data_IF_672865877666
#
_entry.id   IF_672865877666
#
_cell.length_a   1.000
_cell.length_b   1.000
_cell.length_c   1.000
_cell.angle_alpha   90.00
_cell.angle_beta   90.00
_cell.angle_gamma   90.00
#
_symmetry.space_group_name_H-M   'P 1'
#
loop_
_entity.id
_entity.type
_entity.pdbx_description
1 polymer ?
#
# COMPACT_ATOMS: atom_id res chain seq x y z
N UNK A 1 -25.78 29.54 29.78
CA UNK A 1 -24.98 29.53 28.52
C UNK A 1 -24.24 28.81 28.37
N UNK A 2 -24.65 27.35 27.19
CA UNK A 2 -24.40 26.63 27.18
C UNK A 2 -22.57 27.21 25.87
N UNK A 3 -21.87 26.25 26.27
CA UNK A 3 -20.55 26.19 25.43
C UNK A 3 -20.66 24.95 23.97
N UNK A 4 -20.82 25.14 22.75
CA UNK A 4 -20.87 24.50 22.28
C UNK A 4 -19.32 24.18 21.87
N UNK A 5 -18.90 23.36 21.91
CA UNK A 5 -17.28 22.82 21.34
C UNK A 5 -17.37 22.35 19.88
N UNK A 6 -16.63 23.32 19.06
CA UNK A 6 -16.51 23.08 17.54
C UNK A 6 -15.19 22.17 17.24
N UNK A 7 -15.91 20.86 16.99
CA UNK A 7 -15.26 20.11 16.16
C UNK A 7 -15.04 20.71 14.79
N UNK A 8 -13.01 20.56 14.58
CA UNK A 8 -12.49 21.17 13.19
C UNK A 8 -13.14 19.98 12.67
N UNK A 9 -13.68 19.90 11.46
CA UNK A 9 -13.86 18.73 10.29
C UNK A 9 -12.70 19.36 9.77
N UNK A 10 -11.69 18.30 9.51
CA UNK A 10 -10.51 17.59 8.78
C UNK A 10 -10.52 17.87 7.40
N UNK A 11 -10.55 18.70 6.28
CA UNK A 11 -10.87 18.55 5.09
C UNK A 11 -10.05 17.42 4.40
N UNK A 12 -10.89 16.28 3.60
CA UNK A 12 -10.43 15.71 3.24
C UNK A 12 -9.55 16.24 1.51
N UNK A 13 -8.32 16.54 1.99
CA UNK A 13 -7.74 16.45 0.13
C UNK A 13 -7.81 15.37 -1.04
N UNK A 14 -8.88 15.71 -1.64
CA UNK A 14 -8.56 15.14 -3.38
C UNK A 14 -7.51 15.21 -4.05
N UNK A 15 -6.61 14.31 -3.91
CA UNK A 15 -5.45 14.27 -4.71
C UNK A 15 -5.59 14.21 -6.23
N UNK A 16 -5.08 15.07 -6.80
CA UNK A 16 -5.44 14.72 -8.58
C UNK A 16 -4.90 14.04 -9.00
N UNK A 17 -6.38 13.65 -10.26
CA UNK A 17 -5.59 12.54 -10.37
C UNK A 17 -4.54 12.82 -12.00
N UNK A 18 -4.04 13.50 -11.98
CA UNK A 18 -2.76 14.29 -12.44
C UNK A 18 -1.55 13.58 -11.62
N UNK A 19 -1.45 13.60 -10.59
CA UNK A 19 -0.37 12.82 -9.82
C UNK A 19 -0.17 11.50 -9.75
N UNK A 20 -1.20 11.11 -9.76
CA UNK A 20 -1.28 9.74 -10.01
C UNK A 20 -0.43 9.00 -11.25
N UNK A 21 -0.56 10.00 -12.57
CA UNK A 21 0.60 9.55 -13.58
C UNK A 21 2.35 9.48 -13.48
N UNK A 22 2.77 9.86 -12.46
CA UNK A 22 3.87 10.03 -12.15
C UNK A 22 4.29 9.03 -11.81
N UNK A 23 4.21 8.83 -10.52
CA UNK A 23 3.93 7.32 -10.04
C UNK A 23 4.10 5.79 -11.17
N UNK A 24 2.92 6.22 -11.71
CA UNK A 24 2.53 4.70 -12.61
C UNK A 24 3.62 5.01 -13.48
N UNK A 25 3.89 5.58 -14.33
CA UNK A 25 4.65 5.84 -14.76
C UNK A 25 6.42 5.58 -14.53
N UNK A 26 6.85 5.66 -13.48
CA UNK A 26 8.20 5.44 -12.95
C UNK A 26 7.66 3.39 -12.83
N UNK A 27 6.63 3.00 -11.62
CA UNK A 27 6.41 1.83 -11.37
C UNK A 27 6.40 0.80 -13.04
N UNK A 28 5.94 1.33 -14.32
CA UNK A 28 5.46 0.78 -15.42
C UNK A 28 7.06 0.86 -15.95
N UNK A 29 7.67 1.77 -15.75
CA UNK A 29 9.52 1.66 -16.53
C UNK A 29 10.32 0.50 -15.72
N UNK A 30 10.19 0.77 -14.33
CA UNK A 30 10.28 -0.48 -13.48
C UNK A 30 10.22 -2.18 -13.86
N UNK A 31 8.72 -1.56 -13.90
CA UNK A 31 8.07 -3.31 -14.56
C UNK A 31 8.66 -3.68 -15.68
N UNK A 32 8.89 -2.64 -16.79
CA UNK A 32 9.19 -3.29 -17.93
C UNK A 32 11.24 -3.72 -17.74
N UNK A 33 11.63 -2.53 -17.81
CA UNK A 33 12.82 -2.23 -17.89
C UNK A 33 13.98 -2.46 -16.48
N UNK A 34 13.42 -2.40 -15.33
CA UNK A 34 14.13 -2.93 -13.92
C UNK A 34 14.10 -4.14 -13.24
N UNK A 35 12.86 -4.63 -13.68
CA UNK A 35 12.47 -5.84 -13.02
C UNK A 35 12.16 -6.87 -13.83
N UNK A 36 13.62 -7.85 -14.26
CA UNK A 36 13.23 -9.09 -15.21
C UNK A 36 12.73 -10.54 -14.60
N UNK A 37 12.74 -10.73 -13.75
CA UNK A 37 12.50 -12.43 -12.77
C UNK A 37 11.36 -12.05 -11.46
N UNK A 38 10.13 -12.34 -11.62
CA UNK A 38 9.39 -12.84 -10.62
C UNK A 38 8.32 -12.08 -10.84
N UNK A 39 7.55 -11.91 -9.14
CA UNK A 39 6.27 -11.28 -9.15
C UNK A 39 6.31 -9.96 -8.60
N UNK A 40 6.16 -9.34 -9.48
CA UNK A 40 5.96 -7.55 -9.23
C UNK A 40 4.96 -7.25 -8.67
N UNK A 41 4.20 -6.45 -6.86
CA UNK A 41 3.12 -6.09 -6.93
C UNK A 41 4.25 -4.28 -6.27
N UNK A 42 3.53 -3.28 -6.15
CA UNK A 42 3.32 -1.92 -5.65
C UNK A 42 1.99 -1.14 -6.01
N UNK A 43 2.32 -0.13 -5.12
CA UNK A 43 1.10 0.92 -4.75
C UNK A 43 1.70 1.93 -5.10
N UNK A 44 1.04 2.06 -6.21
CA UNK A 44 0.93 4.22 -6.72
C UNK A 44 0.77 5.30 -5.75
N UNK A 45 -0.33 4.16 -5.15
CA UNK A 45 -0.84 5.57 -3.59
C UNK A 45 0.60 5.77 -2.92
N UNK A 46 1.19 4.72 -2.35
CA UNK A 46 2.45 4.42 -1.15
C UNK A 46 3.18 5.28 -1.95
N UNK A 47 3.60 5.21 -3.58
CA UNK A 47 4.87 5.55 -3.82
C UNK A 47 4.82 7.39 -3.56
N UNK A 48 3.73 7.87 -4.44
CA UNK A 48 3.46 9.18 -4.74
C UNK A 48 3.21 9.72 -2.93
N UNK A 49 2.61 8.93 -1.61
CA UNK A 49 2.77 9.75 -0.50
C UNK A 49 4.25 9.83 0.20
N UNK A 50 4.76 9.02 -0.18
CA UNK A 50 6.54 8.81 -0.03
C UNK A 50 7.32 10.18 -0.96
N UNK A 51 7.37 10.62 -2.16
CA UNK A 51 7.46 11.36 -3.22
C UNK A 51 6.89 12.67 -2.71
N UNK A 52 5.05 12.57 -1.71
CA UNK A 52 4.85 13.88 -1.21
C UNK A 52 5.70 14.17 0.01
N UNK A 53 5.82 13.46 0.94
CA UNK A 53 6.68 13.20 2.38
C UNK A 53 8.18 14.05 1.89
N UNK A 54 8.59 13.59 0.58
CA UNK A 54 10.21 14.10 0.21
C UNK A 54 10.21 15.39 0.18
N UNK A 55 8.71 15.74 -1.08
CA UNK A 55 8.75 17.43 -1.30
C UNK A 55 8.34 18.13 0.39
N UNK A 56 7.78 17.58 0.95
CA UNK A 56 7.28 18.81 2.05
C UNK A 56 8.57 18.65 2.69
N UNK A 57 9.38 17.70 3.30
CA UNK A 57 10.82 17.87 4.05
C UNK A 57 11.69 18.65 3.31
N UNK A 58 11.75 19.34 1.86
CA UNK A 58 12.56 20.05 1.37
C UNK A 58 11.55 21.53 1.25
N UNK A 59 10.51 21.69 2.18
CA UNK A 59 9.62 22.89 2.06
C UNK A 59 9.88 23.56 3.82
N UNK A 60 10.58 22.49 4.58
CA UNK A 60 10.90 22.95 6.16
C UNK A 60 9.37 23.14 7.11
N UNK A 61 8.92 22.12 7.08
CA UNK A 61 7.28 21.72 7.77
C UNK A 61 7.05 20.51 8.51
N UNK A 62 6.61 20.69 9.84
CA UNK A 62 6.52 19.59 10.34
C UNK A 62 5.26 18.72 9.55
N UNK A 63 5.52 17.36 9.58
CA UNK A 63 4.64 16.88 9.05
C UNK A 63 4.11 14.89 9.65
N UNK A 64 3.56 15.18 10.67
CA UNK A 64 2.88 13.38 10.69
C UNK A 64 1.80 13.44 9.70
N UNK A 65 1.62 12.45 9.28
CA UNK A 65 0.42 12.04 9.01
C UNK A 65 -0.20 10.46 8.60
N UNK A 66 -1.00 9.61 9.93
CA UNK A 66 -1.58 9.03 9.86
C UNK A 66 -2.91 8.95 8.76
N UNK A 67 -3.06 8.58 7.70
CA UNK A 67 -4.53 7.99 7.15
C UNK A 67 -5.03 6.64 7.31
N UNK A 68 -6.04 6.55 8.32
CA UNK A 68 -6.69 5.68 8.60
C UNK A 68 -7.58 5.63 7.69
N UNK A 69 -7.48 4.98 6.15
CA UNK A 69 -8.70 4.76 5.90
C UNK A 69 -9.53 3.34 6.38
N UNK A 70 -10.36 3.76 7.03
CA UNK A 70 -11.35 2.86 7.72
C UNK A 70 -12.66 2.48 7.09
N UNK A 71 -12.65 1.60 6.21
CA UNK A 71 -13.48 1.59 5.23
C UNK A 71 -15.10 1.22 5.45
N UNK A 72 -15.38 1.00 7.36
CA UNK A 72 -16.38 0.40 7.51
C UNK A 72 -16.14 -1.16 7.68
N UNK A 73 -17.30 -1.53 8.90
CA UNK A 73 -17.62 -3.03 8.15
C UNK A 73 -18.39 -3.19 7.05
N UNK A 74 -17.43 -4.50 6.47
CA UNK A 74 -17.71 -4.92 5.23
C UNK A 74 -17.13 -4.51 4.23
N UNK A 75 -16.60 -3.65 3.73
CA UNK A 75 -15.46 -3.02 2.69
C UNK A 75 -14.63 -3.53 2.96
N UNK A 76 -13.28 -4.04 1.93
CA UNK A 76 -11.90 -4.29 1.94
C UNK A 76 -11.02 -3.43 3.17
N UNK A 77 -10.55 -3.93 4.05
CA UNK A 77 -9.51 -3.80 5.20
C UNK A 77 -8.43 -3.16 4.21
N UNK A 78 -8.02 -1.75 4.45
CA UNK A 78 -7.03 -1.06 4.15
C UNK A 78 -6.46 0.04 5.12
N UNK A 79 -5.18 -0.88 5.82
CA UNK A 79 -4.22 0.02 6.53
C UNK A 79 -2.82 0.27 5.97
N UNK A 80 -3.08 1.70 6.37
CA UNK A 80 -1.76 2.59 5.75
C UNK A 80 -0.81 2.79 7.09
N UNK A 81 0.20 2.81 6.75
CA UNK A 81 1.38 3.24 7.76
C UNK A 81 2.63 4.08 7.17
N UNK A 82 2.52 5.67 7.37
CA UNK A 82 3.67 6.50 6.79
C UNK A 82 4.24 6.58 7.73
N UNK A 83 5.74 6.96 7.79
CA UNK A 83 6.71 7.36 9.30
C UNK A 83 7.90 7.91 8.69
N UNK A 84 8.44 8.67 9.35
CA UNK A 84 9.34 9.70 8.82
C UNK A 84 10.32 9.46 10.07
N UNK A 85 11.61 8.69 9.58
CA UNK A 85 12.84 9.13 10.89
C UNK A 85 13.96 9.83 10.83
N UNK A 86 14.32 10.99 11.25
CA UNK A 86 15.74 11.12 11.25
C UNK A 86 16.45 10.77 12.15
N UNK A 87 17.86 11.00 12.20
CA UNK A 87 18.89 10.93 13.06
C UNK A 87 19.16 11.98 14.06
N UNK A 88 19.88 11.75 15.38
CA UNK A 88 19.74 13.09 16.13
C UNK A 88 20.88 13.89 15.73
N UNK A 89 21.82 13.38 14.93
CA UNK A 89 23.04 14.77 14.47
C UNK A 89 22.45 15.56 13.22
N UNK A 90 20.99 15.21 12.72
CA UNK A 90 20.62 16.61 12.24
C UNK A 90 19.39 17.24 12.63
N UNK A 91 19.65 18.34 13.12
CA UNK A 91 18.80 19.26 13.90
C UNK A 91 17.68 19.46 12.32
N UNK A 92 16.65 18.32 12.45
CA UNK A 92 15.52 19.44 12.21
C UNK A 92 14.34 18.25 12.87
N UNK A 93 13.26 18.45 13.55
CA UNK A 93 12.03 17.76 13.49
C UNK A 93 11.26 16.44 13.58
N UNK A 94 11.23 16.04 15.08
CA UNK A 94 10.86 15.08 15.73
C UNK A 94 10.45 13.76 14.78
N UNK A 95 11.16 12.80 15.34
CA UNK A 95 11.55 11.48 15.59
C UNK A 95 12.63 10.65 15.66
N UNK A 96 13.35 11.52 17.03
CA UNK A 96 15.57 10.83 16.70
C UNK A 96 14.94 9.72 17.25
N UNK A 97 15.86 8.95 16.57
CA UNK A 97 16.90 7.29 16.92
C UNK A 97 17.61 7.09 17.22
N UNK A 98 18.09 6.24 18.81
CA UNK A 98 19.72 6.33 18.90
C UNK A 98 19.85 4.55 18.39
N UNK A 99 21.00 4.07 18.45
CA UNK A 99 21.77 3.11 17.36
C UNK A 99 20.87 2.77 17.13
N UNK A 100 21.66 2.60 15.89
CA UNK A 100 21.09 2.10 14.33
C UNK A 100 20.57 0.44 15.05
N UNK A 101 20.93 -0.52 15.35
CA UNK A 101 20.41 -2.09 15.61
C UNK A 101 19.04 -1.95 16.10
N UNK A 102 18.75 -0.64 17.28
CA UNK A 102 17.62 -0.93 17.95
C UNK A 102 16.82 -0.07 16.99
N UNK A 103 16.94 1.15 16.23
CA UNK A 103 16.20 1.41 15.52
C UNK A 103 15.52 0.91 14.22
N UNK A 104 16.29 0.01 13.42
CA UNK A 104 15.40 -0.74 12.54
C UNK A 104 14.24 -1.81 13.10
N UNK A 105 14.12 -2.30 15.17
CA UNK A 105 13.64 -3.01 15.41
C UNK A 105 12.62 -1.85 16.15
N UNK A 106 12.61 -0.73 16.02
CA UNK A 106 11.74 0.24 16.70
C UNK A 106 10.63 0.63 15.08
N UNK A 107 11.39 0.99 14.39
CA UNK A 107 10.30 0.78 12.90
C UNK A 107 9.68 -0.20 12.32
N UNK A 108 10.18 -1.39 12.79
CA UNK A 108 9.72 -2.92 12.54
C UNK A 108 8.83 -2.70 13.02
N UNK A 109 8.60 -2.60 14.47
CA UNK A 109 7.80 -2.76 15.83
C UNK A 109 6.69 -1.70 15.37
N UNK A 110 6.95 -0.82 14.97
CA UNK A 110 5.67 -0.03 14.71
C UNK A 110 5.29 -0.05 12.96
N UNK A 111 5.62 -0.59 12.00
CA UNK A 111 4.86 -1.01 10.90
C UNK A 111 4.00 -2.09 11.44
N UNK A 112 4.66 -3.19 12.07
CA UNK A 112 3.99 -4.05 12.61
C UNK A 112 3.08 -3.88 13.25
N UNK A 113 2.72 -3.28 14.15
CA UNK A 113 1.64 -2.44 14.91
C UNK A 113 0.26 -1.70 13.98
N UNK A 114 1.20 -0.63 13.38
CA UNK A 114 -0.12 -0.16 12.27
C UNK A 114 -0.42 -0.90 11.10
N UNK A 115 0.15 -2.49 11.16
CA UNK A 115 -0.43 -3.06 9.79
C UNK A 115 -1.36 -4.37 10.57
N UNK A 116 -1.12 -4.49 11.80
CA UNK A 116 -1.71 -5.62 12.35
C UNK A 116 -0.78 -6.90 12.86
N UNK A 117 0.27 -6.78 12.14
CA UNK A 117 1.55 -8.02 12.14
C UNK A 117 2.01 -8.11 10.66
N UNK A 118 0.58 -7.57 9.94
CA UNK A 118 0.50 -8.19 8.54
C UNK A 118 2.02 -8.27 7.78
N UNK A 119 2.87 -6.90 7.91
CA UNK A 119 4.19 -6.57 7.79
C UNK A 119 4.90 -6.36 8.90
N UNK A 120 5.41 -7.32 9.11
CA UNK A 120 6.32 -7.57 10.24
C UNK A 120 8.11 -7.10 10.15
N UNK A 121 8.24 -7.01 9.10
CA UNK A 121 9.58 -6.18 8.70
C UNK A 121 9.59 -5.70 7.09
N UNK A 122 10.06 -4.21 7.34
CA UNK A 122 9.95 -3.17 6.35
C UNK A 122 11.62 -2.91 6.24
N UNK A 123 12.48 -3.18 6.59
CA UNK A 123 13.83 -2.89 6.76
C UNK A 123 14.53 -3.72 7.60
N UNK A 124 15.77 -4.65 7.24
CA UNK A 124 16.90 -5.66 7.14
C UNK A 124 17.75 -4.53 8.73
N UNK A 125 17.94 -3.71 8.28
CA UNK A 125 19.12 -3.01 9.65
C UNK A 125 19.58 -1.61 9.27
N UNK A 126 20.36 -0.59 9.44
CA UNK A 126 20.64 0.87 9.62
C UNK A 126 21.57 0.43 9.75
N UNK A 127 22.68 1.42 8.92
CA UNK A 127 23.95 1.46 8.97
C UNK A 127 24.18 3.16 9.03
N UNK A 128 25.18 3.08 9.84
CA UNK A 128 26.02 5.31 10.02
C UNK A 128 25.49 6.13 9.24
N UNK A 129 25.35 5.74 8.12
CA UNK A 129 25.13 6.67 6.85
C UNK A 129 23.72 6.98 6.35
N UNK A 130 23.02 6.10 7.09
CA UNK A 130 21.46 6.09 6.87
C UNK A 130 20.62 7.22 8.19
N UNK A 131 20.68 8.94 7.30
CA UNK A 131 20.61 10.13 8.27
C UNK A 131 18.96 10.29 8.35
N UNK A 132 18.22 9.56 7.21
CA UNK A 132 17.08 9.95 7.03
C UNK A 132 15.90 8.28 6.16
N UNK A 133 14.95 7.87 7.03
CA UNK A 133 14.26 6.85 6.83
C UNK A 133 12.96 7.42 6.28
N UNK A 134 12.69 6.84 5.19
CA UNK A 134 11.08 7.76 4.98
C UNK A 134 10.19 5.54 4.52
N UNK A 135 9.53 5.66 5.14
CA UNK A 135 8.69 4.12 5.07
C UNK A 135 7.13 4.46 4.84
N UNK A 136 6.89 4.13 3.78
CA UNK A 136 5.09 3.29 3.67
C UNK A 136 4.93 1.80 4.07
N UNK A 137 4.04 1.41 4.46
CA UNK A 137 3.37 -0.03 4.16
C UNK A 137 1.79 0.34 3.95
N UNK A 138 1.81 -0.10 2.74
CA UNK A 138 0.00 -0.73 2.36
C UNK A 138 -0.43 -2.16 2.51
N UNK A 139 -1.51 -2.54 3.41
CA UNK A 139 -2.01 -3.63 3.42
C UNK A 139 -3.44 -3.41 2.46
N UNK A 140 -4.22 -4.24 2.04
CA UNK A 140 -5.11 -4.63 1.46
C UNK A 140 -5.92 -5.56 1.57
N UNK A 141 -7.02 -6.49 2.11
CA UNK A 141 -7.80 -7.45 2.40
C UNK A 141 -8.94 -7.29 1.95
N UNK A 142 -9.89 -7.54 0.74
CA UNK A 142 -10.68 -7.28 0.21
C UNK A 142 -11.70 -8.87 0.09
N UNK A 143 -12.85 -9.04 0.41
CA UNK A 143 -14.16 -10.03 0.34
C UNK A 143 -14.13 -9.79 -0.97
N UNK A 144 -14.26 -10.92 -1.93
CA UNK A 144 -14.81 -10.80 -3.38
C UNK A 144 -16.38 -10.48 -3.26
N UNK A 145 -17.28 -9.76 -3.57
CA UNK A 145 -18.34 -9.33 -3.69
C UNK A 145 -18.87 -11.00 -4.16
N UNK A 146 -18.65 -11.25 -5.17
CA UNK A 146 -19.04 -12.80 -5.59
C UNK A 146 -17.59 -13.77 -5.31
N UNK A 147 -17.90 -14.28 -4.10
CA UNK A 147 -17.02 -15.34 -3.60
C UNK A 147 -16.14 -16.95 -4.17
N UNK A 148 -15.25 -17.31 -4.60
CA UNK A 148 -15.41 -18.61 -5.04
C UNK A 148 -15.29 -19.67 -4.01
N UNK A 149 -16.02 -20.31 -4.31
CA UNK A 149 -16.10 -21.89 -3.40
C UNK A 149 -15.17 -22.37 -3.65
N UNK A 150 -14.45 -22.69 -2.06
CA UNK A 150 -13.11 -23.40 -1.66
C UNK A 150 -13.24 -25.17 -2.53
N UNK A 151 -14.09 -25.34 -2.71
CA UNK A 151 -14.77 -26.93 -3.25
C UNK A 151 -14.21 -26.67 -4.63
N UNK A 152 -14.26 -25.75 -5.29
CA UNK A 152 -14.11 -25.50 -7.05
C UNK A 152 -12.70 -25.26 -7.27
N UNK A 153 -11.53 -24.73 -6.37
CA UNK A 153 -10.46 -24.87 -6.11
C UNK A 153 -9.13 -26.10 -6.27
N UNK A 154 -8.93 -26.54 -7.74
CA UNK A 154 -8.29 -27.12 -8.22
C UNK A 154 -7.09 -26.84 -8.66
N UNK A 155 -6.12 -27.93 -8.76
CA UNK A 155 -4.94 -27.84 -9.52
C UNK A 155 -4.54 -28.10 -10.31
N UNK A 156 -4.19 -26.82 -11.47
CA UNK A 156 -3.64 -26.87 -12.39
C UNK A 156 -2.39 -26.52 -13.24
N UNK A 157 -2.24 -27.18 -14.17
CA UNK A 157 -0.55 -25.90 -14.76
C UNK A 157 -0.83 -24.64 -15.12
N UNK A 158 0.19 -24.02 -14.36
CA UNK A 158 0.41 -22.33 -14.82
C UNK A 158 1.79 -22.53 -15.74
N UNK A 159 1.80 -21.57 -16.49
CA UNK A 159 2.97 -21.83 -17.38
C UNK A 159 3.42 -20.65 -16.96
N UNK A 160 4.93 -20.94 -17.08
CA UNK A 160 5.88 -19.78 -16.54
C UNK A 160 6.45 -19.11 -18.10
N UNK A 161 6.81 -17.68 -17.70
CA UNK A 161 7.24 -17.15 -19.14
C UNK A 161 8.68 -17.79 -19.86
N UNK A 162 9.56 -18.92 -18.69
CA UNK A 162 10.44 -19.76 -18.91
C UNK A 162 9.96 -20.91 -19.58
N UNK A 163 8.43 -21.09 -19.91
CA UNK A 163 8.27 -22.10 -20.93
C UNK A 163 7.83 -23.59 -19.40
N UNK A 164 8.33 -22.95 -18.30
CA UNK A 164 8.56 -24.23 -17.23
C UNK A 164 6.76 -24.23 -16.64
N UNK A 165 6.53 -25.44 -16.21
CA UNK A 165 4.68 -25.81 -15.74
C UNK A 165 5.25 -25.73 -14.49
N UNK A 166 4.00 -25.14 -13.50
CA UNK A 166 4.21 -25.44 -12.45
C UNK A 166 2.78 -25.48 -11.89
N UNK A 167 2.33 -26.46 -10.94
CA UNK A 167 1.13 -26.73 -10.09
C UNK A 167 0.79 -26.05 -9.11
N UNK A 168 -0.23 -25.33 -9.63
CA UNK A 168 -1.07 -24.25 -8.45
C UNK A 168 -2.67 -24.26 -8.61
N UNK A 169 -3.22 -23.73 -7.35
CA UNK A 169 -4.38 -24.06 -7.01
C UNK A 169 -5.26 -22.88 -8.02
N UNK A 170 -5.82 -23.54 -8.93
CA UNK A 170 -6.91 -22.33 -9.84
C UNK A 170 -8.06 -22.20 -8.83
N UNK A 171 -8.25 -20.98 -8.86
CA UNK A 171 -10.45 -20.69 -8.23
C UNK A 171 -11.28 -21.01 -9.75
N UNK A 172 -12.32 -21.19 -9.48
CA UNK A 172 -12.95 -21.49 -10.65
C UNK A 172 -14.82 -20.67 -9.81
N UNK A 173 -15.39 -20.40 -11.20
CA UNK A 173 -16.60 -19.31 -10.63
C UNK A 173 -17.80 -19.74 -11.86
N UNK A 174 -18.90 -20.23 -11.69
CA UNK A 174 -19.98 -19.89 -12.76
C UNK A 174 -20.94 -18.58 -12.97
N UNK A 175 -20.11 -17.54 -11.64
CA UNK A 175 -20.62 -16.15 -11.70
C UNK A 175 -20.75 -15.32 -13.10
N UNK A 176 -21.36 -14.37 -13.23
CA UNK A 176 -21.51 -13.21 -14.29
C UNK A 176 -20.29 -12.18 -13.40
N UNK A 177 -19.84 -11.77 -14.57
CA UNK A 177 -18.99 -10.61 -14.34
C UNK A 177 -18.42 -9.77 -14.76
N UNK A 178 -18.08 -8.40 -15.53
CA UNK A 178 -17.98 -7.43 -16.40
C UNK A 178 -16.57 -7.94 -16.69
N UNK A 179 -16.47 -7.98 -18.49
CA UNK A 179 -15.38 -8.60 -19.18
C UNK A 179 -15.64 -7.86 -20.29
N UNK A 180 -13.88 -7.52 -20.79
CA UNK A 180 -13.70 -6.80 -22.15
C UNK A 180 -12.61 -8.00 -23.05
N UNK A 181 -12.70 -7.40 -23.97
CA UNK A 181 -11.83 -8.57 -25.09
C UNK A 181 -11.06 -6.74 -26.08
N UNK A 182 -10.15 -7.32 -26.00
CA UNK A 182 -9.66 -6.48 -26.50
C UNK A 182 -8.68 -7.78 -27.93
N UNK A 183 -7.60 -6.36 -28.69
CA UNK A 183 -7.10 -7.45 -29.92
C UNK A 183 -5.88 -7.81 -29.54
N UNK A 184 -5.36 -8.10 -28.31
CA UNK A 184 -4.03 -8.56 -27.71
C UNK A 184 -4.34 -9.23 -26.34
N UNK A 185 -5.82 -8.71 -25.63
CA UNK A 185 -5.78 -9.39 -24.14
C UNK A 185 -7.53 -9.08 -23.89
N UNK A 186 -7.41 -9.85 -23.08
CA UNK A 186 -8.75 -9.91 -22.08
C UNK A 186 -8.47 -9.17 -20.88
N UNK A 187 -9.56 -9.05 -20.43
CA UNK A 187 -10.01 -8.35 -19.00
C UNK A 187 -11.23 -8.33 -18.18
N UNK A 188 -11.34 -8.58 -17.26
CA UNK A 188 -12.29 -9.33 -16.27
C UNK A 188 -12.13 -8.69 -14.65
N UNK A 189 -13.80 -7.76 -14.48
CA UNK A 189 -13.42 -6.96 -13.17
C UNK A 189 -14.15 -7.66 -11.91
N UNK A 190 -13.20 -8.04 -11.38
CA UNK A 190 -13.68 -8.80 -9.31
C UNK A 190 -13.97 -7.58 -8.98
N UNK A 191 -15.40 -7.21 -8.30
CA UNK A 191 -15.77 -6.67 -7.43
C UNK A 191 -15.47 -6.89 -6.04
N UNK A 192 -15.17 -6.22 -5.12
CA UNK A 192 -14.83 -6.42 -3.38
C UNK A 192 -16.36 -6.34 -3.03
N UNK A 193 -16.61 -7.24 -1.78
CA UNK A 193 -17.45 -6.52 -1.41
C UNK A 193 -17.76 -4.69 -0.64
N UNK A 194 -18.83 -4.60 -0.45
CA UNK A 194 -19.11 -3.05 0.03
C UNK A 194 -20.00 -2.92 0.55
N UNK A 195 -20.06 -2.26 1.43
CA UNK A 195 -21.64 -1.82 2.06
C UNK A 195 -21.88 -1.03 0.98
N UNK A 196 -23.13 -0.54 0.76
CA UNK A 196 -23.81 0.14 -0.71
C UNK A 196 -23.87 1.75 0.19
N UNK A 197 -23.53 2.84 -0.40
CA UNK A 197 -24.17 4.10 -0.43
C UNK A 197 -23.73 5.21 -1.44
N UNK A 198 -24.89 5.47 -2.34
CA UNK A 198 -26.38 5.56 -1.46
C UNK A 198 -27.11 5.65 -2.82
N UNK A 199 -28.45 5.31 -2.63
CA UNK A 199 -29.07 5.38 -3.85
C UNK A 199 -29.21 6.86 -4.22
#
# INVERSE_FOLDING_TARGET
>A
MAGQSRRKKQKATTISNKTIGVATKILLDDANNGFKNGNFVCSPFSFELVLGMLAFGAERKDFETTILLDTGKGGPDVRLANGVWVDEGVKCVKSCYHEHAESAVIINSWVKEKTNGLIPNIIGGLTPDDVIIIANALYFKGTWSKPFSSKNTKKKDFHLINGEKVSVPFMTSDNEFDCGSFESYQMIKFSYESIGCWD
#
